data_IF_032792127970
#
_entry.id   IF_032792127970
#
_cell.length_a   1.000
_cell.length_b   1.000
_cell.length_c   1.000
_cell.angle_alpha   90.00
_cell.angle_beta   90.00
_cell.angle_gamma   90.00
#
_symmetry.space_group_name_H-M   'P 1'
#
loop_
_entity.id
_entity.type
_entity.pdbx_description
1 polymer ?
#
# COMPACT_ATOMS: atom_id res chain seq x y z
N UNK A 1 -21.30 19.76 -12.97
CA UNK A 1 -21.05 19.61 -11.33
C UNK A 1 -20.80 18.11 -11.50
N UNK A 2 -21.73 17.27 -11.51
CA UNK A 2 -22.17 15.88 -10.84
C UNK A 2 -21.87 14.94 -12.40
N UNK A 3 -21.52 15.80 -13.32
CA UNK A 3 -21.00 14.67 -14.40
C UNK A 3 -19.81 14.96 -14.44
N UNK A 4 -18.94 16.22 -13.81
CA UNK A 4 -17.24 16.57 -14.17
C UNK A 4 -16.68 16.11 -12.88
N UNK A 5 -17.62 15.54 -11.45
CA UNK A 5 -17.35 14.68 -10.84
C UNK A 5 -17.18 13.24 -11.33
N UNK A 6 -17.87 12.94 -11.69
CA UNK A 6 -17.99 11.75 -12.49
C UNK A 6 -16.53 11.68 -12.69
N UNK A 7 -16.39 11.96 -13.93
CA UNK A 7 -14.87 12.03 -14.99
C UNK A 7 -13.95 12.31 -13.57
N UNK A 8 -13.85 13.25 -13.21
CA UNK A 8 -12.89 13.36 -11.79
C UNK A 8 -12.30 11.56 -10.97
N UNK A 9 -13.75 10.96 -10.96
CA UNK A 9 -13.13 9.72 -10.11
C UNK A 9 -13.18 8.54 -10.81
N UNK A 10 -13.39 8.78 -12.07
CA UNK A 10 -13.51 7.88 -13.05
C UNK A 10 -11.58 7.67 -13.65
N UNK A 11 -10.75 8.97 -13.19
CA UNK A 11 -9.57 8.50 -13.41
C UNK A 11 -9.01 7.41 -12.24
N UNK A 12 -9.16 6.21 -12.95
CA UNK A 12 -8.78 4.95 -11.48
C UNK A 12 -7.57 5.15 -10.65
N UNK A 13 -6.73 5.96 -10.90
CA UNK A 13 -5.72 6.18 -10.09
C UNK A 13 -6.10 7.06 -8.69
N UNK A 14 -7.28 7.45 -9.10
CA UNK A 14 -7.92 8.11 -7.58
C UNK A 14 -9.32 7.14 -6.97
N UNK A 15 -9.70 6.89 -7.51
CA UNK A 15 -10.77 5.73 -7.32
C UNK A 15 -9.94 4.53 -6.30
N UNK A 16 -9.00 4.24 -6.84
CA UNK A 16 -7.84 2.83 -5.83
C UNK A 16 -7.55 3.49 -4.67
N UNK A 17 -7.05 5.00 -4.77
CA UNK A 17 -6.48 5.56 -3.63
C UNK A 17 -7.40 5.65 -3.00
N UNK A 18 -8.79 6.17 -2.60
CA UNK A 18 -9.90 6.54 -2.06
C UNK A 18 -10.33 5.21 -1.39
N UNK A 19 -10.33 4.35 -2.14
CA UNK A 19 -10.99 2.63 -1.59
C UNK A 19 -9.90 2.42 -0.79
N UNK A 20 -8.46 2.69 -0.84
CA UNK A 20 -7.18 2.44 -0.04
C UNK A 20 -7.69 2.92 1.42
N UNK A 21 -7.48 4.63 1.16
CA UNK A 21 -8.04 4.84 2.52
C UNK A 21 -8.53 4.83 2.96
N UNK A 22 -9.99 4.61 2.89
CA UNK A 22 -11.09 4.37 3.41
C UNK A 22 -11.12 2.87 4.39
N UNK A 23 -10.74 1.70 3.43
CA UNK A 23 -10.49 0.47 3.92
C UNK A 23 -9.37 0.62 5.29
N UNK A 24 -8.38 1.00 4.75
CA UNK A 24 -6.97 1.60 6.00
C UNK A 24 -7.87 2.36 7.54
N UNK A 25 -8.11 3.53 6.72
CA UNK A 25 -8.61 3.53 8.38
C UNK A 25 -9.98 3.06 9.01
N UNK A 26 -10.60 2.33 8.29
CA UNK A 26 -12.05 1.53 8.79
C UNK A 26 -10.98 0.52 9.46
N UNK A 27 -9.85 -0.66 8.74
CA UNK A 27 -9.22 -1.49 9.45
C UNK A 27 -8.39 -1.32 11.02
N UNK A 28 -7.85 -0.12 10.87
CA UNK A 28 -7.32 0.90 11.77
C UNK A 28 -7.94 1.04 13.03
N UNK A 29 -9.16 1.45 13.00
CA UNK A 29 -10.49 1.42 13.47
C UNK A 29 -10.39 0.77 14.54
N UNK A 30 -11.30 -0.69 13.79
CA UNK A 30 -11.52 -2.46 14.15
C UNK A 30 -10.05 -2.68 15.62
N UNK A 31 -8.95 -2.58 15.03
CA UNK A 31 -7.46 -2.77 15.78
C UNK A 31 -7.48 -1.89 17.08
N UNK A 32 -7.87 -0.47 17.12
CA UNK A 32 -7.49 0.20 17.87
C UNK A 32 -8.52 -0.20 18.90
N UNK A 33 -9.83 -0.42 18.91
CA UNK A 33 -11.42 -1.14 19.83
C UNK A 33 -10.80 -2.04 20.05
N UNK A 34 -10.09 -3.32 19.20
CA UNK A 34 -9.81 -4.51 20.26
C UNK A 34 -8.50 -4.54 21.04
N UNK A 35 -7.56 -3.06 20.89
CA UNK A 35 -6.51 -3.04 21.58
C UNK A 35 -7.18 -2.40 23.10
N UNK A 36 -7.95 -0.98 22.66
CA UNK A 36 -8.34 -0.36 24.00
C UNK A 36 -9.33 -1.30 24.50
N UNK A 37 -10.40 -2.41 24.28
CA UNK A 37 -11.14 -2.92 24.50
C UNK A 37 -10.99 -4.17 25.32
N UNK A 38 -10.06 -4.64 24.75
CA UNK A 38 -9.34 -6.09 25.25
C UNK A 38 -8.04 -6.18 26.18
N UNK A 39 -7.25 -5.89 24.87
CA UNK A 39 -5.51 -5.77 25.55
C UNK A 39 -5.46 -4.81 26.45
N UNK A 40 -5.69 -3.57 26.40
CA UNK A 40 -5.70 -2.35 27.75
C UNK A 40 -6.06 -2.88 29.33
N UNK A 41 -7.40 -3.12 29.13
CA UNK A 41 -8.05 -3.98 30.05
C UNK A 41 -6.77 -5.26 30.92
N UNK A 42 -6.65 -6.25 29.75
CA UNK A 42 -6.01 -7.40 30.44
C UNK A 42 -4.33 -6.98 30.59
N UNK A 43 -4.10 -6.23 30.42
CA UNK A 43 -2.37 -5.68 30.21
C UNK A 43 -2.53 -4.92 31.81
N UNK A 44 -3.54 -4.01 32.32
CA UNK A 44 -4.29 -3.33 33.09
C UNK A 44 -3.98 -4.65 34.35
N UNK A 45 -4.83 -5.54 34.40
CA UNK A 45 -5.13 -6.83 35.23
C UNK A 45 -3.93 -7.36 35.49
N UNK A 46 -3.24 -7.47 34.82
CA UNK A 46 -1.72 -8.45 34.73
C UNK A 46 -1.19 -7.54 35.43
N UNK A 47 -1.23 -6.44 35.67
CA UNK A 47 -0.47 -5.19 36.50
C UNK A 47 -0.64 -5.08 37.92
N UNK A 48 -1.88 -4.39 38.08
CA UNK A 48 -2.53 -4.90 39.32
C UNK A 48 -2.53 -5.96 40.42
N UNK A 49 -2.06 -7.65 39.40
CA UNK A 49 -2.41 -8.57 40.01
C UNK A 49 -0.38 -9.32 40.38
N UNK A 50 0.23 -8.35 40.00
CA UNK A 50 2.05 -8.76 39.92
C UNK A 50 2.16 -7.11 41.02
N UNK A 51 1.45 -5.84 41.11
CA UNK A 51 1.70 -5.23 42.31
C UNK A 51 1.04 -5.19 43.06
N UNK A 52 0.00 -5.59 43.86
CA UNK A 52 -0.86 -6.12 44.85
C UNK A 52 -1.69 -5.12 44.95
N UNK A 53 -1.68 -3.66 44.25
CA UNK A 53 -2.56 -2.69 44.17
C UNK A 53 -3.78 -2.80 43.80
N UNK A 54 -5.09 -2.32 44.97
CA UNK A 54 -6.92 -3.03 44.34
C UNK A 54 -7.64 -2.27 42.90
N UNK A 55 -6.57 -1.45 42.30
CA UNK A 55 -7.58 -1.17 40.95
C UNK A 55 -6.66 -1.03 40.49
N UNK A 56 -7.27 -1.03 38.76
CA UNK A 56 -6.89 -0.78 37.19
C UNK A 56 -6.39 0.96 37.70
N UNK A 57 -6.96 1.86 37.72
CA UNK A 57 -7.00 3.33 38.21
C UNK A 57 -5.83 3.58 39.33
N UNK A 58 -5.53 2.91 40.13
CA UNK A 58 -4.12 3.11 40.74
C UNK A 58 -2.54 2.19 40.23
N UNK A 59 -3.14 1.15 39.65
CA UNK A 59 -1.35 0.70 38.49
C UNK A 59 -0.96 1.31 36.84
N UNK A 60 -2.36 2.19 36.54
CA UNK A 60 -2.03 2.77 35.82
C UNK A 60 -1.85 3.98 36.26
N UNK A 61 -2.18 5.13 38.01
CA UNK A 61 -2.13 6.07 38.02
C UNK A 61 -0.63 6.18 39.00
N UNK A 62 0.06 4.38 39.03
CA UNK A 62 1.36 4.51 39.95
C UNK A 62 2.41 4.77 38.66
N UNK A 63 1.91 5.58 37.56
CA UNK A 63 3.22 5.64 36.96
C UNK A 63 2.34 7.32 36.01
N UNK A 64 1.49 7.31 37.26
CA UNK A 64 1.22 9.34 36.60
C UNK A 64 1.79 9.97 37.64
N UNK A 65 3.22 10.58 37.16
CA UNK A 65 3.84 11.39 38.01
C UNK A 65 3.40 12.66 38.21
N UNK A 66 2.49 13.60 39.57
CA UNK A 66 3.07 14.42 39.24
C UNK A 66 4.44 15.82 39.23
N UNK A 67 4.52 16.13 38.77
CA UNK A 67 5.66 17.37 39.42
C UNK A 67 4.86 18.68 39.05
N UNK A 68 5.25 19.33 39.71
CA UNK A 68 4.41 20.77 40.17
C UNK A 68 3.05 20.95 39.12
N UNK A 69 2.73 19.88 40.20
CA UNK A 69 0.80 20.34 39.30
C UNK A 69 0.46 19.77 38.07
N UNK A 70 1.99 19.11 37.11
CA UNK A 70 1.53 18.50 36.02
C UNK A 70 1.78 17.09 36.27
N UNK A 71 0.37 15.96 35.60
CA UNK A 71 0.36 15.00 35.66
C UNK A 71 1.00 14.48 34.36
N UNK A 72 1.90 13.57 34.68
CA UNK A 72 2.51 12.69 33.37
C UNK A 72 2.13 11.24 33.36
N UNK A 73 0.71 11.09 32.62
CA UNK A 73 0.79 9.76 32.42
C UNK A 73 1.33 8.91 31.69
N UNK A 74 2.38 8.33 31.62
CA UNK A 74 3.10 6.74 31.35
C UNK A 74 2.29 5.87 31.19
N UNK A 75 1.58 5.68 31.70
CA UNK A 75 0.82 4.85 31.56
C UNK A 75 0.01 4.48 29.78
N UNK A 76 -0.84 5.73 29.53
CA UNK A 76 -1.57 6.15 27.81
C UNK A 76 -0.07 5.81 27.25
N UNK A 77 1.03 6.69 27.02
CA UNK A 77 2.18 6.39 26.75
C UNK A 77 2.83 4.42 26.26
N UNK A 78 2.67 3.80 27.23
CA UNK A 78 2.99 2.69 27.34
C UNK A 78 1.68 1.95 26.57
N UNK A 79 0.29 2.16 27.04
CA UNK A 79 -0.52 1.45 25.63
C UNK A 79 -0.72 2.03 24.74
N UNK A 80 -0.21 3.34 24.37
CA UNK A 80 -0.25 4.12 22.78
C UNK A 80 0.87 3.10 22.40
N UNK A 81 2.05 2.54 22.68
CA UNK A 81 3.26 1.62 22.21
C UNK A 81 2.28 0.41 22.02
N UNK A 82 1.72 -0.34 22.88
CA UNK A 82 1.27 -1.41 22.86
C UNK A 82 0.37 -1.76 21.87
N UNK A 83 -0.92 -0.72 21.65
CA UNK A 83 -0.98 -0.42 20.33
C UNK A 83 -0.48 -0.58 19.04
N UNK A 84 0.55 0.43 19.48
CA UNK A 84 0.88 0.75 17.80
C UNK A 84 1.54 -0.65 17.16
N UNK A 85 2.16 -1.68 18.12
CA UNK A 85 3.11 -2.71 18.29
C UNK A 85 1.72 -4.02 17.71
N UNK A 86 0.89 -4.05 18.13
CA UNK A 86 -0.03 -5.04 17.63
C UNK A 86 -0.72 -4.27 16.70
N UNK A 87 -0.96 -3.40 16.23
CA UNK A 87 -1.42 -3.06 14.99
C UNK A 87 -0.50 -3.27 13.48
N UNK A 88 1.30 -3.16 14.12
CA UNK A 88 1.99 -2.81 13.17
C UNK A 88 2.01 -5.05 12.69
N UNK A 89 2.08 -5.33 13.94
CA UNK A 89 1.98 -7.05 13.60
C UNK A 89 1.02 -7.47 13.14
N UNK A 90 -0.32 -7.14 13.30
CA UNK A 90 -1.12 -7.52 12.63
C UNK A 90 -1.55 -7.08 10.94
N UNK A 91 -0.85 -5.90 10.34
CA UNK A 91 -0.86 -5.71 9.28
C UNK A 91 0.03 -6.42 8.77
N UNK A 92 1.83 -6.69 9.36
CA UNK A 92 2.33 -7.41 8.94
C UNK A 92 1.93 -9.05 8.61
N UNK A 93 1.48 -9.66 9.29
CA UNK A 93 0.50 -11.10 9.41
C UNK A 93 -0.25 -11.06 7.83
N UNK A 94 -1.07 -9.67 7.82
CA UNK A 94 -1.77 -9.53 6.49
C UNK A 94 -1.28 -9.52 5.27
N UNK A 95 0.13 -8.26 5.31
CA UNK A 95 0.90 -9.09 3.95
C UNK A 95 1.40 -9.86 4.17
N UNK A 96 1.95 -10.59 4.85
CA UNK A 96 2.72 -11.87 4.89
C UNK A 96 1.76 -12.65 4.28
N UNK A 97 0.12 -12.85 4.64
CA UNK A 97 -0.54 -13.49 3.74
C UNK A 97 -0.83 -13.35 2.49
N UNK A 98 -0.73 -12.12 2.03
CA UNK A 98 -0.90 -11.67 0.55
C UNK A 98 0.22 -11.43 0.06
N UNK A 99 1.51 -11.80 0.44
CA UNK A 99 2.48 -11.82 -0.38
C UNK A 99 2.97 -13.51 0.02
N UNK A 100 2.11 -14.47 0.98
CA UNK A 100 1.87 -16.03 0.92
C UNK A 100 1.57 -16.73 -0.59
N UNK A 101 0.23 -15.72 -0.93
CA UNK A 101 -0.43 -15.98 -1.74
C UNK A 101 -0.63 -15.52 -2.96
N UNK A 102 0.47 -14.01 -3.04
CA UNK A 102 0.74 -14.22 -4.75
C UNK A 102 1.72 -14.82 -4.69
N UNK A 103 2.52 -15.94 -4.05
CA UNK A 103 3.86 -16.52 -4.65
C UNK A 103 2.89 -18.05 -4.68
N UNK A 104 2.04 -17.90 -5.16
CA UNK A 104 1.09 -19.07 -6.22
C UNK A 104 0.94 -18.80 -7.37
N UNK A 105 2.37 -19.40 -8.45
CA UNK A 105 2.28 -18.56 -9.80
C UNK A 105 1.05 -18.69 -10.49
N UNK A 106 -0.24 -17.83 -10.12
CA UNK A 106 -0.83 -17.36 -10.90
C UNK A 106 -1.99 -15.75 -10.74
N UNK A 107 -1.80 -15.31 -11.08
CA UNK A 107 -2.25 -13.93 -11.04
C UNK A 107 -1.06 -13.21 -11.07
N UNK A 108 -0.59 -12.69 -12.11
CA UNK A 108 -1.27 -12.30 -13.48
C UNK A 108 -2.37 -11.20 -12.93
N UNK A 109 -1.84 -10.24 -12.40
CA UNK A 109 -2.38 -8.83 -13.19
C UNK A 109 -2.63 -8.77 -14.28
N UNK A 110 -3.95 -9.37 -14.44
CA UNK A 110 -4.04 -9.15 -16.06
C UNK A 110 -4.50 -7.35 -16.13
N UNK A 111 -2.81 -7.21 -16.25
CA UNK A 111 -2.61 -5.40 -16.57
C UNK A 111 -1.90 -6.07 -17.88
N UNK A 112 -2.01 -6.23 -19.27
CA UNK A 112 -1.01 -6.54 -20.27
C UNK A 112 -0.85 -7.59 -20.63
N UNK A 113 -2.32 -8.47 -20.97
CA UNK A 113 -1.62 -9.53 -22.30
C UNK A 113 -1.55 -8.60 -23.49
N UNK A 114 -1.29 -7.52 -23.78
CA UNK A 114 -0.54 -6.47 -24.66
C UNK A 114 0.65 -6.88 -24.82
N UNK A 115 1.36 -6.54 -26.28
CA UNK A 115 2.91 -6.76 -25.90
C UNK A 115 2.82 -5.24 -25.52
N UNK A 116 4.28 -5.04 -24.13
CA UNK A 116 4.55 -4.09 -23.18
C UNK A 116 4.84 -3.28 -24.18
N UNK A 117 5.07 -2.27 -23.46
CA UNK A 117 5.80 -0.61 -24.20
C UNK A 117 6.72 -1.01 -24.70
N UNK A 118 7.90 -1.37 -24.33
CA UNK A 118 9.10 -2.25 -25.01
C UNK A 118 8.58 -3.34 -25.90
N UNK A 119 8.28 -3.98 -25.96
CA UNK A 119 8.15 -5.05 -27.09
C UNK A 119 7.14 -4.11 -28.41
N UNK A 120 6.24 -3.11 -28.09
CA UNK A 120 5.93 -2.42 -29.02
C UNK A 120 6.72 -1.46 -29.82
N UNK A 121 8.14 -0.90 -29.08
CA UNK A 121 9.05 -0.26 -29.59
C UNK A 121 9.82 -1.17 -30.08
N UNK A 122 10.14 -2.12 -29.91
CA UNK A 122 10.61 -3.26 -30.73
C UNK A 122 10.31 -3.32 -32.03
N UNK A 123 9.31 -3.39 -32.20
CA UNK A 123 8.52 -3.78 -33.37
C UNK A 123 8.68 -2.66 -34.16
N UNK A 124 8.45 -1.34 -33.60
CA UNK A 124 8.28 -0.21 -34.67
C UNK A 124 9.65 -0.02 -35.26
N UNK A 125 10.60 -0.09 -34.55
CA UNK A 125 11.98 -0.03 -34.46
C UNK A 125 12.51 -1.04 -35.84
N UNK A 126 12.16 -2.15 -35.51
CA UNK A 126 12.15 -3.15 -36.65
C UNK A 126 11.52 -2.90 -37.56
N UNK A 127 10.56 -2.67 -37.61
CA UNK A 127 9.47 -2.09 -38.73
C UNK A 127 10.16 -1.05 -39.96
N UNK A 128 10.48 0.67 -38.79
CA UNK A 128 11.23 1.38 -39.14
C UNK A 128 12.62 1.70 -40.21
N UNK A 129 13.80 0.34 -39.61
CA UNK A 129 14.41 -0.60 -40.29
C UNK A 129 14.22 -1.18 -41.47
N UNK A 130 13.03 -1.75 -41.40
CA UNK A 130 12.72 -2.77 -42.56
C UNK A 130 12.16 -1.32 -44.10
N UNK A 131 11.73 -0.61 -43.35
CA UNK A 131 10.93 0.38 -44.24
C UNK A 131 12.56 1.06 -44.79
N UNK A 132 13.57 2.05 -44.33
CA UNK A 132 14.44 2.32 -44.88
C UNK A 132 15.10 1.59 -45.35
N UNK A 133 15.10 0.30 -45.65
CA UNK A 133 16.01 -0.53 -46.60
C UNK A 133 15.31 -0.66 -47.95
N UNK A 134 13.88 -1.01 -47.60
CA UNK A 134 13.18 -1.18 -48.90
C UNK A 134 13.27 0.32 -49.67
N UNK A 135 13.20 1.27 -49.03
CA UNK A 135 13.48 2.97 -49.58
C UNK A 135 14.64 2.57 -50.33
N UNK A 136 16.05 2.22 -49.91
CA UNK A 136 17.02 2.16 -50.34
C UNK A 136 17.07 1.58 -51.51
N UNK A 137 16.66 -0.11 -51.24
CA UNK A 137 17.19 -0.83 -52.11
C UNK A 137 15.66 -0.38 -53.81
N UNK A 138 14.83 0.84 -53.42
CA UNK A 138 14.13 0.96 -54.76
C UNK A 138 14.80 2.05 -55.35
N UNK A 139 15.41 3.07 -54.40
CA UNK A 139 16.46 4.14 -55.35
C UNK A 139 17.28 3.20 -56.32
N UNK A 140 18.25 2.26 -55.34
CA UNK A 140 19.30 1.90 -56.24
C UNK A 140 19.04 0.59 -57.75
N UNK A 141 17.49 0.54 -57.45
CA UNK A 141 16.99 -0.14 -58.70
C UNK A 141 16.28 1.04 -59.71
N UNK A 142 15.51 1.82 -59.10
CA UNK A 142 15.60 3.12 -59.92
C UNK A 142 16.94 3.97 -61.01
N UNK A 143 18.10 3.67 -60.28
CA UNK A 143 19.38 4.39 -60.72
C UNK A 143 19.90 3.29 -61.93
N UNK A 144 19.75 2.26 -61.76
CA UNK A 144 20.44 1.33 -62.43
C UNK A 144 19.35 1.05 -63.58
N UNK A 145 18.03 1.69 -63.90
CA UNK A 145 17.50 1.58 -65.17
C UNK A 145 17.28 2.58 -65.47
N UNK A 146 17.68 3.56 -65.10
CA UNK A 146 18.42 4.92 -65.93
C UNK A 146 19.36 4.99 -66.55
N UNK A 147 20.33 4.36 -66.41
CA UNK A 147 22.00 4.12 -66.83
C UNK A 147 21.73 3.72 -67.97
N UNK A 148 20.87 2.76 -68.77
CA UNK A 148 20.68 1.94 -69.60
C UNK A 148 19.93 2.79 -70.90
N UNK A 149 19.62 3.25 -71.00
CA UNK A 149 18.58 4.41 -72.10
C UNK A 149 20.05 5.47 -72.56
#
# INVERSE_FOLDING_TARGET
MIKEFKEFIMRGNVLDLAVGVVIGSAFTAIVTQIVNGLITPLVSLVFVLTTGEKSADDALGALVFHVKGVAFNIGDVISALITFLITAFVLFLIVKAVNKMKKTPEAAEEEVSGPTTDDLLGQIRDLLAAQNTAQATGVMKETTENTKE
#
